data_IF_284927183191
#
_entry.id   IF_284927183191
#
_cell.length_a   1.000
_cell.length_b   1.000
_cell.length_c   1.000
_cell.angle_alpha   90.00
_cell.angle_beta   90.00
_cell.angle_gamma   90.00
#
_symmetry.space_group_name_H-M   'P 1'
#
loop_
_entity.id
_entity.type
_entity.pdbx_description
1 polymer ?
#
# COMPACT_ATOMS: atom_id res chain seq x y z
N UNK A 1 5.14 7.67 14.15
CA UNK A 1 5.23 8.16 13.15
C UNK A 1 5.91 9.35 12.10
N UNK A 2 5.88 9.25 11.18
CA UNK A 2 6.41 10.81 10.16
C UNK A 2 6.13 11.91 10.19
N UNK A 3 6.55 12.72 10.29
CA UNK A 3 6.17 14.13 10.43
C UNK A 3 6.73 15.31 10.18
N UNK A 4 6.17 16.36 9.02
CA UNK A 4 6.94 17.25 8.18
C UNK A 4 7.69 18.41 9.18
N UNK A 5 8.11 19.11 8.54
CA UNK A 5 9.18 20.20 9.20
C UNK A 5 7.91 20.76 10.44
N UNK A 6 7.18 21.19 9.43
CA UNK A 6 5.85 21.99 10.16
C UNK A 6 4.78 21.44 10.92
N UNK A 7 5.09 19.95 11.57
CA UNK A 7 5.08 19.31 12.39
C UNK A 7 3.77 18.37 12.08
N UNK A 8 3.13 18.30 10.80
CA UNK A 8 2.07 17.83 10.14
C UNK A 8 2.42 15.97 10.14
N UNK A 9 1.67 15.12 10.25
CA UNK A 9 1.72 13.65 10.27
C UNK A 9 1.16 13.81 8.91
N UNK A 10 2.12 12.41 8.43
CA UNK A 10 1.90 11.73 7.30
C UNK A 10 2.10 10.11 7.21
N UNK A 11 1.42 9.24 6.77
CA UNK A 11 1.34 7.88 6.09
C UNK A 11 2.43 7.88 5.40
N UNK A 12 3.08 6.32 5.13
CA UNK A 12 3.78 6.15 3.93
C UNK A 12 3.22 4.46 3.78
N UNK A 13 2.67 4.21 2.59
CA UNK A 13 2.68 2.89 1.93
C UNK A 13 3.39 2.08 0.83
N UNK A 14 4.21 1.45 1.89
CA UNK A 14 5.24 0.85 0.61
C UNK A 14 4.96 -0.55 0.21
N UNK A 15 5.15 -0.48 -1.29
CA UNK A 15 4.68 -2.27 -2.02
C UNK A 15 6.02 -2.70 -2.00
N UNK A 16 6.10 -3.70 -1.69
CA UNK A 16 7.97 -4.17 -1.64
C UNK A 16 7.75 -5.89 -2.42
N UNK A 17 8.25 -6.36 -3.61
CA UNK A 17 8.91 -7.60 -4.19
C UNK A 17 9.33 -8.32 -2.63
N UNK A 18 8.88 -9.14 -1.82
CA UNK A 18 9.29 -9.86 -0.88
C UNK A 18 10.51 -10.83 -1.25
N UNK A 19 10.71 -10.98 -2.62
CA UNK A 19 11.94 -12.20 -3.10
C UNK A 19 12.92 -11.02 -3.56
N UNK A 20 12.87 -10.30 -4.38
CA UNK A 20 13.97 -9.60 -4.77
C UNK A 20 14.22 -8.58 -3.96
N UNK A 21 13.49 -7.70 -2.82
CA UNK A 21 13.06 -6.87 -2.27
C UNK A 21 13.12 -5.16 -2.96
N UNK A 22 12.55 -5.55 -3.93
CA UNK A 22 12.34 -4.54 -5.17
C UNK A 22 11.23 -3.42 -4.36
N UNK A 23 11.47 -2.21 -4.49
CA UNK A 23 10.08 -1.50 -4.24
C UNK A 23 9.14 -0.98 -5.33
N UNK A 24 8.32 -1.55 -5.12
CA UNK A 24 7.09 -1.36 -6.71
C UNK A 24 6.77 -0.27 -6.53
N UNK A 25 6.01 0.48 -5.25
CA UNK A 25 5.42 1.05 -5.13
C UNK A 25 5.39 2.35 -3.64
N UNK A 26 5.69 3.37 -3.19
CA UNK A 26 5.60 4.64 -2.68
C UNK A 26 4.74 5.67 -2.10
N UNK A 27 3.66 5.37 -1.71
CA UNK A 27 2.34 6.33 -1.75
C UNK A 27 2.85 7.11 -0.67
N UNK A 28 2.67 8.72 -0.10
CA UNK A 28 2.84 9.37 0.72
C UNK A 28 1.60 9.64 0.60
N UNK A 29 0.76 9.69 2.22
CA UNK A 29 -1.06 10.48 2.34
C UNK A 29 -0.21 10.87 3.88
N UNK A 30 -1.32 11.69 4.35
CA UNK A 30 -1.91 12.25 5.10
C UNK A 30 -2.84 10.75 5.70
N UNK A 31 -3.62 10.46 5.29
CA UNK A 31 -4.53 9.39 5.43
C UNK A 31 -4.02 8.38 4.50
N UNK A 32 -4.28 6.98 4.42
CA UNK A 32 -4.33 6.06 3.53
C UNK A 32 -5.36 5.49 4.08
N UNK A 33 -6.36 5.33 2.78
CA UNK A 33 -7.44 4.31 2.74
C UNK A 33 -7.09 3.05 2.24
N UNK A 34 -8.12 2.20 2.30
CA UNK A 34 -8.42 1.01 1.36
C UNK A 34 -8.56 0.92 0.14
N UNK A 35 -9.35 1.97 -0.83
CA UNK A 35 -9.41 2.47 -1.43
C UNK A 35 -7.72 2.86 -2.57
N UNK A 36 -7.12 3.48 -2.17
CA UNK A 36 -5.80 3.95 -2.21
C UNK A 36 -4.68 2.76 -1.97
N UNK A 37 -4.95 2.22 -1.63
CA UNK A 37 -4.32 0.45 -1.45
C UNK A 37 -4.64 -0.36 -3.05
N UNK A 38 -5.97 -0.42 -2.92
CA UNK A 38 -6.17 -1.06 -4.39
C UNK A 38 -6.16 -0.20 -5.35
N UNK A 39 -6.26 0.46 -5.57
CA UNK A 39 -5.72 1.75 -6.83
C UNK A 39 -4.09 1.24 -6.89
N UNK A 40 -3.42 1.29 -5.79
CA UNK A 40 -1.83 1.18 -6.01
C UNK A 40 -1.57 -0.58 -6.32
N UNK A 41 -2.15 -1.29 -6.09
CA UNK A 41 -1.97 -2.16 -6.41
C UNK A 41 -2.80 -3.02 -7.81
N UNK A 42 -4.08 -2.45 -8.39
CA UNK A 42 -4.72 -2.19 -9.61
C UNK A 42 -3.64 -2.10 -10.65
N UNK A 43 -3.23 -1.08 -10.17
CA UNK A 43 -1.91 -0.40 -11.27
C UNK A 43 -0.81 -1.64 -11.08
N UNK A 44 -0.30 -1.73 -10.16
CA UNK A 44 0.98 -3.14 -10.30
C UNK A 44 0.45 -4.15 -10.96
N UNK A 45 -0.59 -4.42 -10.42
CA UNK A 45 -0.95 -5.78 -11.69
C UNK A 45 -1.03 -5.35 -13.22
N UNK A 46 -1.44 -4.38 -13.42
CA UNK A 46 -1.53 -3.83 -14.87
C UNK A 46 -0.42 -4.00 -15.54
N UNK A 47 0.52 -3.33 -14.60
CA UNK A 47 2.17 -3.41 -15.56
C UNK A 47 3.09 -4.61 -14.92
N UNK A 48 2.97 -4.99 -14.15
CA UNK A 48 3.36 -6.05 -13.76
C UNK A 48 2.86 -7.91 -13.63
N UNK A 49 1.67 -7.74 -14.01
CA UNK A 49 0.56 -8.89 -13.76
C UNK A 49 0.70 -9.27 -12.56
N UNK A 50 -0.77 -10.47 -12.19
CA UNK A 50 -0.95 -10.57 -11.00
C UNK A 50 -0.09 -11.40 -9.91
N UNK A 51 0.31 -10.99 -8.73
CA UNK A 51 0.87 -11.96 -7.95
C UNK A 51 0.13 -12.91 -7.38
N UNK A 52 1.40 -13.77 -7.27
CA UNK A 52 0.89 -14.97 -6.55
C UNK A 52 0.32 -15.43 -4.86
N UNK A 53 0.83 -14.20 -4.64
CA UNK A 53 0.75 -13.64 -3.36
C UNK A 53 0.66 -12.39 -2.43
N UNK A 54 -0.44 -12.16 -1.92
CA UNK A 54 -0.20 -10.79 -1.02
C UNK A 54 -0.40 -10.73 0.37
N UNK A 55 0.81 -10.45 1.04
CA UNK A 55 1.13 -9.89 2.64
C UNK A 55 0.74 -9.06 2.88
N UNK A 56 0.08 -8.71 3.75
CA UNK A 56 -0.50 -7.16 4.06
C UNK A 56 -0.03 -7.38 5.27
N UNK A 57 0.41 -6.43 5.97
CA UNK A 57 0.71 -6.09 7.87
C UNK A 57 -1.30 -5.78 7.82
N UNK A 58 -1.30 -5.54 9.54
CA UNK A 58 -2.82 -6.20 10.23
C UNK A 58 -3.17 -4.65 10.14
N UNK A 59 -3.08 -3.57 9.50
CA UNK A 59 -3.23 -2.27 9.50
C UNK A 59 -4.62 -2.10 9.03
N UNK A 60 -5.78 -0.89 9.41
CA UNK A 60 -6.98 -0.95 8.90
C UNK A 60 -7.27 -0.29 7.60
N UNK A 61 -6.41 -0.39 6.90
CA UNK A 61 -6.22 -0.01 5.58
C UNK A 61 -6.54 -1.56 4.54
N UNK A 62 -5.79 -2.60 5.31
CA UNK A 62 -6.15 -3.92 4.67
C UNK A 62 -6.95 -4.47 5.38
N UNK A 63 -7.43 -4.33 6.55
CA UNK A 63 -8.27 -5.40 6.96
C UNK A 63 -9.71 -4.71 6.69
N UNK A 64 -10.03 -4.03 5.86
CA UNK A 64 -11.18 -3.41 5.70
C UNK A 64 -11.76 -4.66 4.71
N UNK A 65 -13.25 -4.97 4.33
CA UNK A 65 -13.89 -5.83 3.56
C UNK A 65 -13.90 -5.73 2.24
N UNK A 66 -13.18 -4.73 2.09
CA UNK A 66 -12.79 -3.97 0.72
C UNK A 66 -11.62 -5.08 -0.13
N UNK A 67 -10.61 -4.82 0.64
CA UNK A 67 -9.47 -5.33 0.31
C UNK A 67 -9.51 -6.64 0.36
N UNK A 68 -10.05 -7.49 0.83
CA UNK A 68 -10.71 -8.64 1.63
C UNK A 68 -11.43 -9.42 0.32
N UNK A 69 -11.88 -8.66 -0.21
CA UNK A 69 -13.05 -9.20 -1.31
C UNK A 69 -12.48 -8.80 -2.47
N UNK A 70 -11.89 -7.93 -2.83
CA UNK A 70 -10.88 -7.79 -3.51
C UNK A 70 -10.09 -9.08 -3.99
#
# INVERSE_FOLDING_TARGET
MARTADGRAFRILNIIDEYTRECLAILVKRRITSQDVIDQLFELIIFRGIPEHIRSDNGPEFTAKAVRRW
#
